data_IF_399788193558
#
_entry.id   IF_399788193558
#
_cell.length_a   1.000
_cell.length_b   1.000
_cell.length_c   1.000
_cell.angle_alpha   90.00
_cell.angle_beta   90.00
_cell.angle_gamma   90.00
#
_symmetry.space_group_name_H-M   'P 1'
#
loop_
_entity.id
_entity.type
_entity.pdbx_description
1 polymer ?
#
# COMPACT_ATOMS: atom_id res chain seq x y z
N UNK A 1 -40.91 -14.07 -33.71
CA UNK A 1 -40.73 -13.75 -32.10
C UNK A 1 -39.36 -14.02 -31.88
N UNK A 2 -38.36 -13.89 -32.56
CA UNK A 2 -36.89 -13.77 -32.10
C UNK A 2 -35.60 -12.89 -32.11
N UNK A 3 -36.33 -11.73 -33.15
CA UNK A 3 -35.33 -10.52 -33.18
C UNK A 3 -35.39 -9.55 -31.98
N UNK A 4 -36.22 -10.14 -31.11
CA UNK A 4 -36.89 -9.13 -29.86
C UNK A 4 -35.54 -9.94 -28.69
N UNK A 5 -35.54 -10.78 -28.77
CA UNK A 5 -34.77 -12.08 -27.62
C UNK A 5 -33.24 -11.53 -27.81
N UNK A 6 -33.11 -11.24 -28.77
CA UNK A 6 -31.37 -11.18 -29.27
C UNK A 6 -31.30 -9.84 -28.86
N UNK A 7 -31.86 -8.66 -29.15
CA UNK A 7 -31.97 -7.36 -29.03
C UNK A 7 -31.76 -7.11 -27.48
N UNK A 8 -32.56 -7.90 -26.22
CA UNK A 8 -32.38 -7.89 -25.03
C UNK A 8 -31.58 -8.72 -24.33
N UNK A 9 -30.95 -9.68 -25.09
CA UNK A 9 -29.97 -10.84 -24.25
C UNK A 9 -28.24 -9.93 -24.86
N UNK A 10 -28.06 -8.95 -25.49
CA UNK A 10 -27.03 -8.14 -25.52
C UNK A 10 -27.15 -6.93 -25.05
N UNK A 11 -28.50 -6.27 -24.64
CA UNK A 11 -28.28 -5.46 -23.32
C UNK A 11 -27.88 -5.72 -22.03
N UNK A 12 -28.28 -6.52 -21.97
CA UNK A 12 -28.50 -7.44 -20.18
C UNK A 12 -26.75 -7.82 -20.11
N UNK A 13 -26.05 -8.09 -21.49
CA UNK A 13 -24.76 -8.35 -21.34
C UNK A 13 -23.63 -7.34 -21.08
N UNK A 14 -24.20 -6.12 -21.52
CA UNK A 14 -23.29 -4.51 -21.59
C UNK A 14 -23.27 -3.99 -20.27
N UNK A 15 -24.87 -4.36 -19.55
CA UNK A 15 -24.83 -4.13 -18.27
C UNK A 15 -24.13 -4.40 -17.23
N UNK A 16 -23.35 -5.72 -16.87
CA UNK A 16 -22.69 -6.56 -16.45
C UNK A 16 -21.38 -6.26 -16.80
N UNK A 17 -20.69 -5.90 -17.37
CA UNK A 17 -19.66 -5.52 -17.57
C UNK A 17 -19.19 -3.73 -16.57
N UNK A 18 -20.15 -3.33 -16.21
CA UNK A 18 -20.06 -1.97 -15.32
C UNK A 18 -19.74 -2.44 -13.46
N UNK A 19 -19.90 -3.76 -13.07
CA UNK A 19 -19.76 -4.12 -11.93
C UNK A 19 -18.54 -4.62 -11.51
N UNK A 20 -17.36 -4.65 -12.21
CA UNK A 20 -15.99 -4.24 -12.14
C UNK A 20 -15.42 -3.42 -10.89
N UNK A 21 -16.60 -3.11 -9.90
CA UNK A 21 -15.53 -2.01 -9.04
C UNK A 21 -15.02 -2.19 -8.33
N UNK A 22 -13.85 -0.90 -8.28
CA UNK A 22 -12.69 -1.67 -7.81
C UNK A 22 -12.97 -2.23 -6.48
N UNK A 23 -12.38 -3.55 -6.14
CA UNK A 23 -11.79 -3.76 -4.68
C UNK A 23 -10.57 -3.01 -3.98
N UNK A 24 -11.70 -2.19 -2.99
CA UNK A 24 -10.55 -1.58 -2.28
C UNK A 24 -11.08 -2.06 -1.16
N UNK A 25 -10.14 -3.27 -1.06
CA UNK A 25 -9.70 -3.35 0.47
C UNK A 25 -8.87 -2.82 1.01
N UNK A 26 -9.34 -2.82 2.39
CA UNK A 26 -8.59 -2.10 3.25
C UNK A 26 -7.26 -2.68 3.43
N UNK A 27 -6.53 -2.26 4.04
CA UNK A 27 -5.02 -3.25 4.49
C UNK A 27 -5.81 -3.81 6.02
N UNK A 28 -5.02 -5.10 5.76
CA UNK A 28 -4.99 -5.83 7.13
C UNK A 28 -3.73 -5.81 7.60
N UNK A 29 -3.93 -6.35 9.19
CA UNK A 29 -2.40 -6.18 9.85
C UNK A 29 -1.48 -6.99 9.30
N UNK A 30 -1.47 -8.44 8.58
CA UNK A 30 -0.54 -8.96 7.75
C UNK A 30 -0.01 -8.16 6.85
N UNK A 31 -0.87 -7.10 5.94
CA UNK A 31 -0.20 -6.52 5.25
C UNK A 31 0.95 -5.30 5.89
N UNK A 32 0.19 -4.57 6.99
CA UNK A 32 1.49 -4.01 7.77
C UNK A 32 2.71 -4.99 7.99
N UNK A 33 2.20 -5.77 8.47
CA UNK A 33 3.43 -6.65 8.56
C UNK A 33 4.52 -7.18 7.54
N UNK A 34 4.07 -7.54 6.13
CA UNK A 34 4.68 -7.77 4.89
C UNK A 34 5.35 -6.30 4.96
N UNK A 35 5.01 -5.33 4.78
CA UNK A 35 4.93 -3.78 4.37
C UNK A 35 6.65 -3.99 5.51
N UNK A 36 6.77 -3.82 6.72
CA UNK A 36 7.41 -3.53 7.76
C UNK A 36 8.68 -4.34 7.19
N UNK A 37 8.11 -6.05 6.93
CA UNK A 37 9.48 -6.60 6.66
C UNK A 37 10.08 -6.42 5.10
N UNK A 38 9.74 -6.16 4.47
CA UNK A 38 10.48 -5.47 3.36
C UNK A 38 11.03 -4.15 3.42
N UNK A 39 10.74 -3.15 4.22
CA UNK A 39 11.25 -2.33 4.50
C UNK A 39 12.57 -2.47 5.12
N UNK A 40 12.66 -3.32 6.40
CA UNK A 40 14.01 -3.59 7.15
C UNK A 40 14.69 -3.73 6.11
N UNK A 41 14.18 -4.94 5.29
CA UNK A 41 15.11 -5.37 4.36
C UNK A 41 15.83 -4.47 2.94
N UNK A 42 15.11 -3.51 2.62
CA UNK A 42 15.39 -2.34 1.49
C UNK A 42 16.13 -1.69 2.35
N UNK A 43 15.86 -1.39 3.46
CA UNK A 43 16.68 -0.50 4.69
C UNK A 43 18.02 -0.65 4.65
N UNK A 44 18.28 -2.30 5.30
CA UNK A 44 19.70 -2.99 5.06
C UNK A 44 20.21 -2.97 3.70
N UNK A 45 19.68 -3.05 2.66
CA UNK A 45 20.12 -3.47 1.68
C UNK A 45 20.72 -1.80 0.68
N UNK A 46 19.88 -0.82 1.49
CA UNK A 46 20.56 0.69 0.99
C UNK A 46 22.18 0.90 1.51
N UNK A 47 22.79 -0.38 2.20
CA UNK A 47 24.19 0.35 2.76
C UNK A 47 24.92 -0.41 1.92
N UNK A 48 24.54 -1.37 0.82
CA UNK A 48 25.21 -1.69 -0.13
C UNK A 48 25.14 -1.54 -2.03
N UNK A 49 23.53 -1.54 -2.01
CA UNK A 49 23.13 -1.18 -3.34
C UNK A 49 22.61 0.60 -3.57
N UNK A 50 23.48 0.95 -4.88
CA UNK A 50 23.25 2.53 -5.06
C UNK A 50 22.11 2.65 -5.32
N UNK A 51 21.35 1.62 -5.94
CA UNK A 51 19.34 2.25 -5.73
C UNK A 51 18.91 2.42 -4.96
N UNK A 52 19.46 2.01 -3.94
CA UNK A 52 18.28 2.82 -2.41
C UNK A 52 19.05 3.36 -1.11
N UNK A 53 20.50 3.67 -1.99
CA UNK A 53 21.62 4.14 -1.38
C UNK A 53 21.01 5.50 -0.79
N UNK A 54 20.65 6.68 -1.72
CA UNK A 54 19.82 8.33 -1.61
C UNK A 54 18.51 7.44 -0.94
N UNK A 55 17.66 6.96 -0.57
CA UNK A 55 16.44 7.04 -0.25
C UNK A 55 16.55 6.96 1.28
N UNK A 56 15.39 7.83 1.62
CA UNK A 56 15.25 8.00 3.08
C UNK A 56 14.18 6.64 3.49
N UNK A 57 14.07 6.70 5.04
CA UNK A 57 13.46 5.30 5.35
C UNK A 57 12.10 5.49 4.80
N UNK A 58 11.21 6.54 4.45
CA UNK A 58 9.91 7.27 4.39
C UNK A 58 10.32 6.59 2.89
N UNK A 59 10.91 6.38 1.80
CA UNK A 59 10.83 6.51 0.79
C UNK A 59 10.88 4.95 0.63
N UNK A 60 11.53 4.50 1.17
CA UNK A 60 12.16 2.88 1.31
C UNK A 60 10.78 2.05 1.62
N UNK A 61 9.98 2.95 3.09
CA UNK A 61 8.69 2.30 3.31
C UNK A 61 7.37 2.65 2.35
N UNK A 62 7.38 3.75 1.19
CA UNK A 62 6.45 3.54 0.24
C UNK A 62 7.42 2.51 -0.87
N UNK A 63 8.34 2.42 -1.44
CA UNK A 63 8.55 1.11 -1.97
C UNK A 63 7.99 -0.05 -1.82
N UNK A 64 8.34 -0.16 -0.15
CA UNK A 64 7.66 -1.61 0.46
C UNK A 64 6.32 -1.96 0.27
N UNK A 65 5.51 -0.29 -0.08
CA UNK A 65 4.24 -0.93 -0.31
C UNK A 65 3.92 -0.55 -1.84
N UNK A 66 4.75 -0.45 -2.52
CA UNK A 66 4.20 -0.68 -3.88
C UNK A 66 4.85 -2.17 -4.20
N UNK A 67 5.65 -2.56 -3.66
CA UNK A 67 6.40 -3.93 -3.88
C UNK A 67 5.11 -5.01 -3.31
N UNK A 68 4.69 -4.61 -2.32
CA UNK A 68 3.62 -5.61 -1.78
C UNK A 68 2.20 -5.52 -2.56
N UNK A 69 2.11 -4.33 -3.30
CA UNK A 69 1.05 -4.20 -4.09
C UNK A 69 -0.02 -3.58 -3.17
N UNK A 70 0.25 -2.58 -2.19
CA UNK A 70 -1.13 -2.35 -1.17
C UNK A 70 -0.64 -0.90 -1.33
N UNK A 71 -1.87 -0.19 -1.29
CA UNK A 71 -2.04 1.69 -0.92
C UNK A 71 -1.33 1.75 0.15
N UNK A 72 -0.30 2.98 0.01
CA UNK A 72 0.65 3.04 1.34
C UNK A 72 0.00 4.20 2.06
N UNK A 73 -0.98 5.46 2.22
CA UNK A 73 -1.56 5.79 3.12
C UNK A 73 -2.66 5.20 3.58
N UNK A 74 -3.34 4.13 3.17
CA UNK A 74 -4.24 3.59 4.55
C UNK A 74 -3.18 2.33 4.93
N UNK A 75 -2.10 2.12 5.23
CA UNK A 75 -1.12 1.05 5.54
C UNK A 75 -0.24 2.08 6.61
N UNK A 76 -0.15 3.13 6.56
CA UNK A 76 0.56 4.48 7.05
C UNK A 76 -0.71 4.49 8.39
N UNK A 77 -1.64 4.77 8.08
CA UNK A 77 -2.68 5.04 8.85
C UNK A 77 -2.67 3.80 10.16
N UNK A 78 -3.17 3.00 9.48
CA UNK A 78 -3.21 1.20 10.43
C UNK A 78 -1.31 1.43 10.99
N UNK A 79 -0.20 2.31 10.19
CA UNK A 79 1.05 1.93 11.49
C UNK A 79 1.14 2.94 12.40
N UNK A 80 0.26 4.42 11.92
CA UNK A 80 0.44 5.10 13.15
C UNK A 80 -0.40 4.41 14.22
N UNK A 81 -1.38 3.92 14.08
CA UNK A 81 -2.81 3.11 14.97
C UNK A 81 -2.07 2.12 15.71
N UNK A 82 -1.34 1.00 15.04
CA UNK A 82 -0.92 -0.19 15.43
C UNK A 82 0.33 -0.14 16.01
N UNK A 83 1.16 0.52 15.43
CA UNK A 83 3.08 1.26 15.93
C UNK A 83 3.30 2.23 15.93
N UNK A 84 2.86 3.20 16.91
CA UNK A 84 2.81 4.33 16.66
C UNK A 84 4.47 4.61 16.88
N UNK A 85 5.31 4.31 17.81
CA UNK A 85 6.59 4.34 17.91
C UNK A 85 7.55 3.93 16.61
N UNK A 86 7.40 2.52 15.90
CA UNK A 86 7.82 2.90 15.02
C UNK A 86 7.22 4.03 14.13
N UNK A 87 6.27 4.46 13.69
CA UNK A 87 5.94 5.87 12.79
C UNK A 87 6.71 6.98 12.97
N UNK A 88 7.11 7.15 14.40
CA UNK A 88 8.05 8.28 14.85
C UNK A 88 9.15 8.02 14.56
N UNK A 89 9.72 6.84 14.33
CA UNK A 89 11.57 6.56 14.36
C UNK A 89 11.32 6.91 12.22
N UNK A 90 10.19 5.99 11.97
CA UNK A 90 10.52 6.19 10.32
C UNK A 90 10.13 7.66 10.01
N UNK A 91 9.43 8.84 10.24
CA UNK A 91 8.62 9.84 10.00
C UNK A 91 10.18 10.74 10.76
N UNK A 92 10.88 10.37 11.50
CA UNK A 92 12.37 11.04 12.18
C UNK A 92 12.07 11.75 13.63
N UNK A 93 10.46 11.99 13.92
CA UNK A 93 10.06 12.57 15.22
C UNK A 93 10.28 12.77 16.52
N UNK A 94 10.85 11.47 16.68
CA UNK A 94 11.96 11.21 18.32
C UNK A 94 13.00 11.49 18.06
N UNK A 95 13.42 11.99 17.14
CA UNK A 95 15.00 13.14 16.85
C UNK A 95 14.74 14.65 17.65
N UNK A 96 13.55 15.16 18.15
CA UNK A 96 13.13 16.08 18.05
C UNK A 96 13.16 16.61 19.42
N UNK A 97 12.39 15.57 20.38
CA UNK A 97 11.72 15.16 21.60
C UNK A 97 12.99 15.65 22.46
N UNK A 98 14.17 15.19 22.54
CA UNK A 98 15.50 14.85 23.56
C UNK A 98 16.18 16.22 23.71
N UNK A 99 15.67 17.20 22.92
CA UNK A 99 16.68 18.09 22.75
C UNK A 99 15.92 19.74 23.49
N UNK A 100 15.53 19.48 24.36
CA UNK A 100 14.60 20.50 25.26
C UNK A 100 14.55 20.43 26.51
#
# INVERSE_FOLDING_TARGET
>A
MARNLIRFLCILGLISSVFLVSCNAKPEESDLKRVKQQFLQLRFQAATLAEYKNKTDLELFELSCQNNRVKCEPVIELLKKEDPKFYSILTGKQANEDNQ
#
